data_IF_592342590948
#
_entry.id   IF_592342590948
#
_cell.length_a   1.000
_cell.length_b   1.000
_cell.length_c   1.000
_cell.angle_alpha   90.00
_cell.angle_beta   90.00
_cell.angle_gamma   90.00
#
_symmetry.space_group_name_H-M   'P 1'
#
loop_
_entity.id
_entity.type
_entity.pdbx_description
1 polymer ?
#
# COMPACT_ATOMS: atom_id res chain seq x y z
N UNK A 1 -21.91 -66.77 -16.69
CA UNK A 1 -21.69 -65.39 -17.41
C UNK A 1 -20.22 -65.09 -16.62
N UNK A 2 -18.83 -64.63 -17.55
CA UNK A 2 -17.96 -64.57 -17.30
C UNK A 2 -16.78 -64.58 -15.57
N UNK A 3 -15.80 -65.18 -16.29
CA UNK A 3 -14.63 -65.06 -15.00
C UNK A 3 -14.16 -63.92 -14.94
N UNK A 4 -12.63 -63.85 -13.71
CA UNK A 4 -11.62 -63.47 -13.42
C UNK A 4 -11.92 -61.89 -12.89
N UNK A 5 -10.92 -62.09 -11.83
CA UNK A 5 -9.70 -62.73 -11.42
C UNK A 5 -8.94 -61.34 -10.84
N UNK A 6 -8.25 -61.63 -9.09
CA UNK A 6 -7.16 -60.75 -8.40
C UNK A 6 -6.58 -59.61 -8.63
N UNK A 7 -6.21 -58.80 -7.67
CA UNK A 7 -4.70 -58.27 -8.21
C UNK A 7 -4.77 -57.94 -6.70
N UNK A 8 -3.86 -58.49 -5.68
CA UNK A 8 -3.10 -57.98 -4.67
C UNK A 8 -2.04 -56.66 -5.22
N UNK A 9 -2.25 -55.65 -3.95
CA UNK A 9 -0.79 -54.49 -4.42
C UNK A 9 -1.03 -53.84 -2.91
N UNK A 10 0.19 -54.10 -2.06
CA UNK A 10 0.41 -53.92 -0.78
C UNK A 10 1.10 -52.45 -1.22
N UNK A 11 0.57 -51.64 -0.30
CA UNK A 11 1.34 -50.24 -0.15
C UNK A 11 2.68 -50.12 0.99
N UNK A 12 3.21 -49.05 0.44
CA UNK A 12 4.00 -48.99 0.87
C UNK A 12 5.83 -47.66 0.15
N UNK A 13 5.85 -46.96 0.60
CA UNK A 13 6.81 -45.88 -0.70
C UNK A 13 7.82 -45.89 -0.27
N UNK A 14 8.77 -46.30 -1.36
CA UNK A 14 10.36 -45.87 -1.39
C UNK A 14 10.20 -44.66 -2.10
N UNK A 15 10.56 -43.22 -1.65
CA UNK A 15 10.67 -42.39 -1.99
C UNK A 15 11.40 -41.43 -2.16
N UNK A 16 12.47 -41.42 -2.57
CA UNK A 16 13.99 -40.67 -2.19
C UNK A 16 13.54 -39.45 -2.09
N UNK A 17 13.58 -38.16 -0.97
CA UNK A 17 13.90 -36.87 -0.22
C UNK A 17 14.28 -36.38 -1.59
N UNK A 18 13.85 -36.13 -3.00
CA UNK A 18 14.23 -34.89 -3.73
C UNK A 18 13.50 -33.34 -2.74
N UNK A 19 15.31 -32.58 -2.25
CA UNK A 19 14.91 -31.51 -1.81
C UNK A 19 14.45 -30.46 -3.21
N UNK A 20 13.32 -30.16 -3.01
CA UNK A 20 12.79 -29.57 -4.09
C UNK A 20 13.02 -28.03 -3.76
N UNK A 21 14.41 -27.14 -4.19
CA UNK A 21 14.56 -25.60 -3.90
C UNK A 21 13.25 -25.20 -5.09
N UNK A 22 12.47 -24.92 -4.14
CA UNK A 22 11.88 -24.02 -4.65
C UNK A 22 12.09 -22.43 -5.06
N UNK A 23 12.32 -22.24 -6.32
CA UNK A 23 12.77 -21.13 -6.55
C UNK A 23 11.71 -20.09 -6.36
N UNK A 24 12.28 -18.90 -5.37
CA UNK A 24 11.11 -18.09 -4.92
C UNK A 24 10.71 -17.02 -6.29
N UNK A 25 9.46 -16.67 -6.87
CA UNK A 25 9.59 -15.81 -7.85
C UNK A 25 10.79 -14.46 -7.85
N UNK A 26 11.08 -14.36 -8.28
CA UNK A 26 12.74 -13.21 -8.95
C UNK A 26 11.79 -11.88 -8.52
N UNK A 27 10.22 -11.78 -8.88
CA UNK A 27 9.85 -10.66 -7.86
C UNK A 27 9.59 -10.45 -6.66
N UNK A 28 9.39 -11.50 -6.43
CA UNK A 28 9.76 -11.52 -4.45
C UNK A 28 10.82 -11.18 -4.10
N UNK A 29 11.84 -11.40 -4.59
CA UNK A 29 13.66 -10.93 -4.53
C UNK A 29 13.92 -9.63 -4.76
N UNK A 30 13.65 -9.21 -5.76
CA UNK A 30 13.78 -7.81 -5.42
C UNK A 30 13.12 -6.78 -5.30
N UNK A 31 11.63 -7.18 -4.22
CA UNK A 31 11.00 -6.25 -3.20
C UNK A 31 12.07 -6.49 -1.63
N UNK A 32 13.21 -7.49 -1.64
CA UNK A 32 13.91 -8.11 -0.99
C UNK A 32 15.20 -6.82 -0.51
N UNK A 33 15.33 -6.25 -1.65
CA UNK A 33 16.76 -5.83 -1.88
C UNK A 33 16.28 -3.82 -1.95
N UNK A 34 15.19 -3.47 -1.84
CA UNK A 34 14.72 -2.48 -1.53
C UNK A 34 14.88 -1.60 -0.33
N UNK A 35 15.74 -1.17 0.26
CA UNK A 35 15.83 -0.62 1.43
C UNK A 35 15.72 0.62 1.84
N UNK A 36 15.66 1.35 2.93
CA UNK A 36 16.43 3.00 2.93
C UNK A 36 14.67 3.76 2.81
N UNK A 37 13.68 3.00 3.21
CA UNK A 37 12.60 4.08 2.95
C UNK A 37 12.44 5.07 4.39
N UNK A 38 12.28 6.17 3.27
CA UNK A 38 12.69 7.90 3.72
C UNK A 38 11.14 8.93 3.55
N UNK A 39 10.85 9.41 4.02
CA UNK A 39 10.04 10.50 4.07
C UNK A 39 10.87 11.60 3.25
N UNK A 40 10.39 11.78 2.20
CA UNK A 40 11.14 13.13 1.20
C UNK A 40 10.26 14.02 1.66
N UNK A 41 9.07 14.14 1.24
CA UNK A 41 8.05 15.43 1.92
C UNK A 41 7.28 14.98 2.82
N UNK A 42 6.63 15.77 3.86
CA UNK A 42 5.79 15.57 4.61
C UNK A 42 4.62 17.23 5.18
N UNK A 43 3.36 16.73 5.30
CA UNK A 43 2.34 17.73 6.03
C UNK A 43 1.67 17.83 7.07
N UNK A 44 1.12 18.73 7.86
CA UNK A 44 0.34 17.83 9.10
C UNK A 44 -1.28 17.52 8.36
N UNK A 45 -1.78 16.61 8.95
CA UNK A 45 -3.09 16.54 8.54
C UNK A 45 -3.97 17.62 9.39
N UNK A 46 -4.42 18.42 8.94
CA UNK A 46 -5.30 19.79 9.41
C UNK A 46 -6.81 19.77 9.64
N UNK A 47 -7.41 18.71 10.65
CA UNK A 47 -8.98 19.19 10.76
C UNK A 47 -9.27 20.14 10.84
N UNK A 48 -10.17 20.11 9.13
CA UNK A 48 -11.02 22.14 8.88
C UNK A 48 -9.99 22.80 8.89
N UNK A 49 -8.71 22.56 8.23
CA UNK A 49 -7.79 23.08 8.06
C UNK A 49 -7.48 24.07 9.57
N UNK A 50 -7.65 23.49 10.55
CA UNK A 50 -7.14 24.06 12.33
C UNK A 50 -6.24 23.70 12.75
N UNK A 51 -5.03 23.91 13.82
CA UNK A 51 -4.52 23.52 14.37
C UNK A 51 -5.57 22.96 15.69
N UNK A 52 -4.80 21.79 16.39
CA UNK A 52 -3.85 20.90 16.14
C UNK A 52 -3.61 20.42 15.19
N UNK A 53 -2.57 19.51 14.43
CA UNK A 53 -2.33 18.67 13.67
C UNK A 53 -2.94 17.85 14.25
N UNK A 54 -3.95 16.75 13.44
CA UNK A 54 -4.36 15.44 13.44
C UNK A 54 -3.61 14.14 13.58
N UNK A 55 -2.62 14.32 12.42
CA UNK A 55 -1.91 13.64 11.92
C UNK A 55 -1.02 13.85 10.59
N UNK A 56 -0.45 13.24 9.89
CA UNK A 56 0.96 13.61 9.19
C UNK A 56 0.65 12.89 7.84
N UNK A 57 0.74 13.28 6.73
CA UNK A 57 0.81 12.72 5.21
C UNK A 57 2.18 12.93 5.01
N UNK A 58 2.77 11.63 4.56
CA UNK A 58 4.11 11.49 3.73
C UNK A 58 4.37 11.15 2.52
N UNK A 59 5.34 11.62 1.80
CA UNK A 59 5.76 11.27 0.83
C UNK A 59 7.07 10.25 1.07
N UNK A 60 6.74 9.11 0.72
CA UNK A 60 7.94 8.20 1.09
C UNK A 60 8.78 7.64 -0.25
N UNK A 61 9.72 7.46 -0.16
CA UNK A 61 10.81 6.65 -1.39
C UNK A 61 11.99 5.97 -0.51
N UNK A 62 12.37 5.16 -0.92
CA UNK A 62 13.42 3.89 -0.84
C UNK A 62 14.33 3.78 -2.43
N UNK A 63 15.46 3.30 -1.88
CA UNK A 63 16.74 3.63 -2.39
C UNK A 63 16.52 2.66 -4.06
N UNK A 64 15.66 1.92 -3.87
CA UNK A 64 14.68 1.35 -5.68
C UNK A 64 13.89 2.73 -6.61
N UNK A 65 14.02 3.41 -5.73
CA UNK A 65 13.01 5.17 -6.71
C UNK A 65 11.78 4.19 -6.69
N UNK A 66 11.21 3.96 -5.55
CA UNK A 66 10.10 3.50 -5.10
C UNK A 66 9.24 4.26 -4.55
N UNK A 67 7.90 5.00 -4.68
CA UNK A 67 7.80 6.49 -4.38
C UNK A 67 5.86 6.00 -3.61
N UNK A 68 5.29 6.24 -2.72
CA UNK A 68 4.60 5.95 -2.09
C UNK A 68 4.06 6.88 -0.66
N UNK A 69 2.59 6.81 -0.86
CA UNK A 69 2.39 7.79 0.40
C UNK A 69 1.49 7.22 1.13
N UNK A 70 2.10 7.61 2.30
CA UNK A 70 1.38 7.25 3.75
C UNK A 70 0.80 7.89 4.90
N UNK A 71 0.01 7.46 5.86
CA UNK A 71 -0.75 9.20 6.32
C UNK A 71 -0.64 7.89 7.86
N UNK A 72 -0.35 9.02 8.92
CA UNK A 72 -0.13 8.47 10.31
C UNK A 72 -1.09 9.42 10.95
N UNK A 73 -2.15 8.68 11.81
CA UNK A 73 -3.07 9.78 12.65
C UNK A 73 -2.21 9.86 14.02
N UNK A 74 -2.40 10.93 14.56
CA UNK A 74 -1.65 11.05 15.93
C UNK A 74 -2.74 10.26 16.91
N UNK A 75 -4.00 9.77 16.88
CA UNK A 75 -4.76 8.82 17.56
C UNK A 75 -5.57 7.34 16.45
N UNK A 76 -5.63 6.54 16.65
CA UNK A 76 -6.74 5.90 16.54
C UNK A 76 -8.14 6.58 15.90
N UNK A 77 -8.55 6.02 14.63
CA UNK A 77 -9.56 6.94 14.25
C UNK A 77 -11.02 6.26 15.17
N UNK A 78 -11.94 7.66 15.49
CA UNK A 78 -13.37 7.00 15.80
C UNK A 78 -14.10 6.31 14.95
N UNK A 79 -15.19 5.76 15.76
CA UNK A 79 -16.39 5.43 14.39
C UNK A 79 -16.64 6.50 13.67
N UNK A 80 -17.29 6.13 12.46
CA UNK A 80 -17.63 7.06 11.56
C UNK A 80 -16.30 7.70 10.78
N UNK A 81 -15.34 7.89 11.02
CA UNK A 81 -14.41 8.36 10.66
C UNK A 81 -13.01 7.49 9.69
N UNK A 82 -12.97 8.02 8.71
CA UNK A 82 -12.10 7.45 7.61
C UNK A 82 -10.66 8.38 6.96
N UNK A 83 -9.58 7.45 7.62
CA UNK A 83 -8.58 8.40 6.66
C UNK A 83 -8.00 7.79 5.05
N UNK A 84 -7.43 9.01 4.01
CA UNK A 84 -6.86 7.82 3.22
C UNK A 84 -5.66 8.87 2.80
N UNK A 85 -4.65 8.29 2.35
CA UNK A 85 -3.69 8.52 1.50
C UNK A 85 -3.61 8.45 0.16
N UNK A 86 -3.49 9.27 -0.93
CA UNK A 86 -2.96 9.28 -2.21
C UNK A 86 -1.77 10.18 -3.02
N UNK A 87 -1.08 8.91 -3.93
CA UNK A 87 0.09 9.25 -4.61
C UNK A 87 -0.33 9.78 -5.79
N UNK A 88 0.07 11.01 -6.35
CA UNK A 88 -0.19 11.83 -7.28
C UNK A 88 1.08 11.73 -8.23
N UNK A 89 0.78 11.21 -9.31
CA UNK A 89 2.20 11.15 -10.18
C UNK A 89 1.85 12.35 -11.21
N UNK A 90 3.18 12.95 -11.67
CA UNK A 90 3.36 14.32 -12.34
C UNK A 90 4.58 13.56 -13.75
N UNK A 91 4.54 13.55 -14.82
CA UNK A 91 4.73 13.18 -15.59
C UNK A 91 5.00 12.34 -15.59
N UNK A 92 5.76 11.99 -16.97
CA UNK A 92 5.58 10.37 -17.91
C UNK A 92 4.21 9.99 -18.60
N UNK A 93 4.41 8.85 -18.99
CA UNK A 93 2.83 8.57 -19.51
C UNK A 93 1.40 8.41 -18.53
N UNK A 94 2.15 8.71 -17.51
CA UNK A 94 1.38 8.63 -15.96
C UNK A 94 0.76 9.13 -15.55
N UNK A 95 0.92 10.59 -16.41
CA UNK A 95 0.81 11.77 -15.72
C UNK A 95 -0.76 12.12 -15.13
N UNK A 96 -0.93 12.57 -14.07
CA UNK A 96 -2.24 12.63 -13.10
C UNK A 96 -2.35 11.55 -12.68
N UNK A 97 -2.45 10.11 -12.64
CA UNK A 97 -2.37 9.20 -12.39
C UNK A 97 -2.26 9.50 -10.81
N UNK A 98 -3.51 9.01 -10.08
CA UNK A 98 -3.92 9.22 -8.33
C UNK A 98 -3.97 7.41 -8.42
N UNK A 99 -3.12 7.19 -7.23
CA UNK A 99 -3.11 5.93 -6.21
C UNK A 99 -4.06 6.08 -4.65
N UNK A 100 -4.99 5.89 -4.19
CA UNK A 100 -5.50 5.39 -2.75
C UNK A 100 -4.98 4.43 -2.28
N UNK A 101 -4.76 4.36 -0.55
CA UNK A 101 -4.60 3.39 0.42
C UNK A 101 -5.56 1.97 -0.29
N UNK A 102 -6.74 2.13 -0.77
CA UNK A 102 -7.33 0.89 -0.99
C UNK A 102 -6.89 0.27 -2.75
N UNK A 103 -6.41 1.01 -3.47
CA UNK A 103 -5.40 0.50 -4.77
C UNK A 103 -4.82 -0.68 -4.57
N UNK A 104 -5.05 -1.44 -5.79
CA UNK A 104 -4.12 -2.70 -5.33
C UNK A 104 -2.45 -2.64 -5.06
N UNK A 105 -2.31 -2.80 -4.03
CA UNK A 105 -0.71 -3.01 -3.35
C UNK A 105 -0.72 -2.09 -2.32
N UNK A 106 -1.76 -1.60 -1.75
CA UNK A 106 -2.22 -0.38 -0.90
C UNK A 106 -2.08 -1.46 0.48
N UNK A 107 -3.08 -0.74 1.44
CA UNK A 107 -3.46 -1.43 2.74
C UNK A 107 -4.41 -1.18 3.17
N UNK A 108 -5.40 -0.35 2.59
CA UNK A 108 -6.74 0.16 2.41
C UNK A 108 -6.71 1.26 3.93
N UNK A 109 -7.52 2.05 3.12
CA UNK A 109 -7.87 3.31 4.02
C UNK A 109 -8.09 3.25 5.85
N UNK A 110 -7.58 4.51 6.56
CA UNK A 110 -7.45 4.00 7.89
C UNK A 110 -9.23 3.82 8.35
N UNK A 111 -9.03 2.99 9.09
CA UNK A 111 -10.72 3.18 9.46
C UNK A 111 -11.37 3.05 11.29
N UNK A 112 -12.10 2.91 11.80
CA UNK A 112 -12.20 3.19 13.24
C UNK A 112 -10.99 1.92 13.79
N UNK A 113 -10.28 2.55 14.69
CA UNK A 113 -9.46 1.46 15.62
C UNK A 113 -8.12 2.10 14.87
N UNK A 114 -7.65 1.87 13.54
CA UNK A 114 -6.78 2.39 12.60
C UNK A 114 -5.81 3.60 12.89
N UNK A 115 -4.50 3.40 12.77
CA UNK A 115 -3.36 4.98 12.64
C UNK A 115 -3.17 5.22 11.38
N UNK A 116 -3.27 4.27 10.41
CA UNK A 116 -2.22 4.04 9.64
C UNK A 116 -2.32 3.63 7.90
N UNK A 117 -2.43 3.94 7.18
CA UNK A 117 -2.53 3.49 5.46
C UNK A 117 -1.51 4.04 4.77
N UNK A 118 -1.15 2.98 3.37
CA UNK A 118 0.20 3.29 2.65
C UNK A 118 -0.53 2.84 1.51
N UNK A 119 -0.47 3.83 0.27
CA UNK A 119 -0.65 3.42 -1.08
C UNK A 119 0.22 2.49 -1.53
N UNK A 120 -0.16 2.08 -2.90
CA UNK A 120 0.60 0.91 -3.41
C UNK A 120 1.96 2.01 -3.96
N UNK A 121 3.27 0.85 -4.22
CA UNK A 121 4.58 1.75 -4.44
C UNK A 121 4.61 1.88 -6.18
N UNK A 122 4.92 2.85 -6.42
CA UNK A 122 5.10 3.27 -7.80
C UNK A 122 6.59 3.93 -8.20
N UNK A 123 7.47 2.68 -9.20
CA UNK A 123 8.61 2.72 -9.62
C UNK A 123 8.54 4.37 -10.34
N UNK A 124 9.75 5.24 -10.17
CA UNK A 124 10.14 6.29 -11.04
C UNK A 124 10.92 5.45 -12.62
N UNK A 125 10.55 5.68 -13.55
CA UNK A 125 11.03 5.51 -14.35
C UNK A 125 11.93 6.17 -15.32
N UNK A 126 11.67 7.54 -14.94
CA UNK A 126 12.24 8.73 -15.61
C UNK A 126 12.46 10.15 -14.69
N UNK A 127 13.53 10.85 -14.96
CA UNK A 127 14.26 11.67 -13.99
C UNK A 127 13.03 13.02 -13.87
N UNK A 128 11.98 12.94 -14.74
CA UNK A 128 11.32 14.28 -15.11
C UNK A 128 10.31 13.85 -13.90
N UNK A 129 9.77 12.48 -13.47
CA UNK A 129 8.88 12.01 -13.08
C UNK A 129 9.06 12.72 -11.25
N UNK A 130 7.69 13.26 -10.98
CA UNK A 130 7.65 13.88 -9.34
C UNK A 130 6.15 13.20 -8.87
N UNK A 131 6.02 13.18 -7.60
CA UNK A 131 5.04 12.99 -7.08
C UNK A 131 4.63 13.63 -6.04
N UNK A 132 3.43 13.61 -5.51
CA UNK A 132 3.23 14.48 -4.55
C UNK A 132 1.66 13.38 -3.77
N UNK A 133 1.95 13.52 -2.34
CA UNK A 133 1.25 12.85 -1.35
C UNK A 133 0.31 13.74 -1.21
N UNK A 134 -1.11 13.14 -0.85
CA UNK A 134 -2.46 13.80 -0.67
C UNK A 134 -2.83 13.14 0.51
N UNK A 135 -3.19 13.92 1.85
CA UNK A 135 -3.95 12.95 3.16
C UNK A 135 -5.27 13.88 3.32
N UNK A 136 -6.31 12.86 3.08
CA UNK A 136 -7.69 13.42 3.23
C UNK A 136 -8.25 12.54 4.34
N UNK A 137 -8.93 13.13 5.26
CA UNK A 137 -9.92 12.90 6.52
C UNK A 137 -11.50 12.97 5.62
N UNK A 138 -12.40 12.14 6.03
CA UNK A 138 -13.37 11.74 6.14
C UNK A 138 -14.22 11.50 7.34
N UNK A 139 -15.59 11.93 7.46
CA UNK A 139 -16.56 11.32 8.36
C UNK A 139 -18.20 11.59 7.55
N UNK A 140 -18.89 10.30 8.46
CA UNK A 140 -19.93 9.86 8.25
C UNK A 140 -20.94 10.41 8.75
N UNK A 141 -21.72 11.07 8.50
CA UNK A 141 -22.85 11.89 9.58
C UNK A 141 -24.39 11.50 9.43
N UNK A 142 -24.09 10.30 8.68
CA UNK A 142 -25.68 9.46 8.49
C UNK A 142 -26.17 9.77 7.15
N UNK A 143 -24.96 10.54 6.08
CA UNK A 143 -25.96 10.74 4.53
C UNK A 143 -24.29 9.97 3.61
N UNK A 144 -23.21 9.41 4.15
CA UNK A 144 -22.22 9.00 3.40
C UNK A 144 -20.89 10.08 3.93
N UNK A 145 -19.92 9.36 3.57
CA UNK A 145 -18.46 9.85 3.86
C UNK A 145 -18.05 11.47 2.91
N UNK A 146 -18.18 12.70 4.09
CA UNK A 146 -17.93 13.69 3.45
C UNK A 146 -16.23 13.97 3.83
N UNK A 147 -15.71 14.95 2.69
CA UNK A 147 -14.43 15.38 2.99
C UNK A 147 -14.28 16.55 4.33
N UNK A 148 -13.48 16.49 5.38
CA UNK A 148 -13.73 17.63 6.20
C UNK A 148 -12.16 17.95 6.18
N UNK A 149 -11.10 17.27 5.64
CA UNK A 149 -9.84 17.75 5.92
C UNK A 149 -9.27 17.45 4.21
N UNK A 150 -8.15 18.04 3.45
CA UNK A 150 -7.33 17.40 2.65
C UNK A 150 -5.73 18.24 2.82
N UNK A 151 -4.92 17.83 2.89
CA UNK A 151 -3.28 17.82 3.22
C UNK A 151 -2.62 17.90 1.81
N UNK A 152 -1.79 18.53 1.98
CA UNK A 152 -0.39 17.99 0.12
C UNK A 152 0.61 18.14 1.09
N UNK A 153 1.53 17.19 0.12
CA UNK A 153 3.06 17.47 0.49
C UNK A 153 3.25 18.34 -0.17
N UNK A 154 4.40 19.61 -0.65
CA UNK A 154 5.82 20.03 -2.08
C UNK A 154 5.64 18.75 -2.57
N UNK A 155 5.35 18.74 -3.76
CA UNK A 155 5.65 17.97 -5.46
C UNK A 155 7.10 17.86 -5.22
N UNK A 156 7.83 16.48 -5.16
CA UNK A 156 9.39 16.28 -5.37
C UNK A 156 9.38 14.89 -5.78
N UNK A 157 10.57 14.75 -5.59
CA UNK A 157 11.43 13.40 -6.41
C UNK A 157 12.85 12.58 -5.22
#
# INVERSE_FOLDING_TARGET
>A
MKTLSILLSTAGLAGVGAIALSALPAEAATAASCSGARSIASAPMLRNHQPPSWGTVRLVRDSCYQYWAEITMASPLVANAKANAFLVQYGGGNNGRVLSCDSSGGNGSVIQGQRTCRTPKVKATAGSITFAAIGREYHNYGGGYEEISENITKRTR
#
